data_IF_667497260813
#
_entry.id   IF_667497260813
#
_cell.length_a   1.000
_cell.length_b   1.000
_cell.length_c   1.000
_cell.angle_alpha   90.00
_cell.angle_beta   90.00
_cell.angle_gamma   90.00
#
_symmetry.space_group_name_H-M   'P 1'
#
loop_
_entity.id
_entity.type
_entity.pdbx_description
1 polymer ?
#
# COMPACT_ATOMS: atom_id res chain seq x y z
N UNK A 1 56.72 -31.61 -14.69
CA UNK A 1 56.66 -30.82 -13.58
C UNK A 1 55.22 -30.95 -12.97
N UNK A 2 55.21 -31.58 -11.66
CA UNK A 2 54.03 -31.62 -10.91
C UNK A 2 53.88 -30.35 -9.94
N UNK A 3 52.19 -29.75 -10.85
CA UNK A 3 52.28 -28.98 -9.93
C UNK A 3 51.54 -28.88 -8.61
N UNK A 4 52.42 -28.00 -7.60
CA UNK A 4 51.25 -28.82 -6.05
C UNK A 4 50.03 -28.17 -5.86
N UNK A 5 49.20 -28.69 -6.21
CA UNK A 5 47.88 -27.71 -5.96
C UNK A 5 48.13 -27.26 -4.15
N UNK A 6 47.98 -26.19 -4.23
CA UNK A 6 48.38 -25.79 -2.31
C UNK A 6 46.75 -25.07 -2.09
N UNK A 7 46.23 -26.27 -1.82
CA UNK A 7 45.18 -26.28 -0.78
C UNK A 7 45.17 -25.50 0.22
N UNK A 8 43.56 -25.01 0.57
CA UNK A 8 43.86 -24.00 2.19
C UNK A 8 43.58 -25.10 3.02
N UNK A 9 44.34 -25.13 4.64
CA UNK A 9 44.53 -26.12 5.70
C UNK A 9 43.37 -25.86 6.44
N UNK A 10 42.89 -27.32 7.04
CA UNK A 10 41.49 -27.39 7.65
C UNK A 10 41.38 -25.88 8.46
N UNK A 11 41.93 -25.79 9.36
CA UNK A 11 42.25 -24.38 10.02
C UNK A 11 42.16 -23.17 9.76
N UNK A 12 42.04 -23.00 8.74
CA UNK A 12 41.94 -21.81 7.95
C UNK A 12 40.75 -21.91 7.16
N UNK A 13 40.05 -23.13 6.79
CA UNK A 13 38.39 -23.35 6.53
C UNK A 13 38.09 -22.39 7.64
N UNK A 14 37.96 -23.79 8.82
CA UNK A 14 36.94 -22.82 9.99
C UNK A 14 36.79 -21.99 10.29
N UNK A 15 38.60 -20.91 10.69
CA UNK A 15 38.44 -19.77 10.52
C UNK A 15 38.03 -18.83 9.61
N UNK A 16 37.98 -19.18 8.01
CA UNK A 16 37.26 -18.36 7.47
C UNK A 16 35.48 -18.61 7.34
N UNK A 17 35.33 -19.65 7.66
CA UNK A 17 33.86 -20.17 8.31
C UNK A 17 33.27 -19.45 9.17
N UNK A 18 34.29 -19.57 10.13
CA UNK A 18 33.94 -18.69 11.35
C UNK A 18 33.73 -17.33 11.17
N UNK A 19 34.68 -16.54 11.16
CA UNK A 19 34.58 -15.17 10.30
C UNK A 19 33.46 -15.11 9.53
N UNK A 20 32.83 -16.02 8.54
CA UNK A 20 31.82 -15.90 7.18
C UNK A 20 30.79 -15.43 8.62
N UNK A 21 30.59 -16.47 9.36
CA UNK A 21 28.95 -16.53 10.12
C UNK A 21 28.50 -15.63 11.38
N UNK A 22 30.17 -14.80 11.19
CA UNK A 22 30.02 -13.71 12.20
C UNK A 22 29.12 -12.63 11.89
N UNK A 23 29.90 -12.43 10.69
CA UNK A 23 29.32 -11.31 9.32
C UNK A 23 28.10 -11.26 8.95
N UNK A 24 27.76 -12.87 8.58
CA UNK A 24 26.27 -13.03 8.37
C UNK A 24 25.31 -12.91 9.51
N UNK A 25 25.82 -13.14 10.61
CA UNK A 25 24.27 -12.98 12.12
C UNK A 25 24.27 -11.39 11.83
N UNK A 26 25.38 -10.41 11.82
CA UNK A 26 25.20 -9.20 11.54
C UNK A 26 24.76 -8.40 10.52
N UNK A 27 24.92 -9.21 9.37
CA UNK A 27 24.73 -8.29 8.17
C UNK A 27 22.89 -8.86 7.46
N UNK A 28 22.58 -9.97 7.69
CA UNK A 28 21.14 -10.57 7.55
C UNK A 28 20.03 -9.65 8.08
N UNK A 29 20.25 -9.02 9.67
CA UNK A 29 18.46 -8.55 10.31
C UNK A 29 18.53 -7.28 9.76
N UNK A 30 20.00 -6.64 9.02
CA UNK A 30 19.58 -5.19 8.05
C UNK A 30 19.03 -5.69 7.12
N UNK A 31 19.26 -6.30 6.08
CA UNK A 31 18.91 -6.62 4.82
C UNK A 31 17.79 -6.78 5.01
N UNK A 32 17.06 -7.20 6.11
CA UNK A 32 15.32 -7.80 6.42
C UNK A 32 14.91 -6.68 6.74
N UNK A 33 15.39 -5.18 7.32
CA UNK A 33 14.25 -4.29 7.50
C UNK A 33 14.58 -3.39 6.39
N UNK A 34 15.43 -3.63 5.46
CA UNK A 34 15.00 -2.58 3.61
C UNK A 34 14.61 -3.40 3.34
N UNK A 35 14.08 -4.59 3.20
CA UNK A 35 13.06 -5.13 2.18
C UNK A 35 11.84 -4.48 2.99
N UNK A 36 11.94 -4.52 4.35
CA UNK A 36 10.34 -4.36 4.34
C UNK A 36 10.15 -2.91 4.42
N UNK A 37 11.11 -2.12 4.12
CA UNK A 37 10.72 -0.71 3.96
C UNK A 37 10.87 -0.78 2.77
N UNK A 38 10.94 -0.84 1.54
CA UNK A 38 10.60 -0.91 0.02
C UNK A 38 9.01 -1.83 -0.33
N UNK A 39 9.21 -2.89 0.95
CA UNK A 39 7.49 -3.23 0.83
C UNK A 39 6.68 -2.49 0.69
N UNK A 40 6.90 -1.87 2.15
CA UNK A 40 5.88 -0.82 2.58
C UNK A 40 5.75 0.38 1.82
N UNK A 41 6.99 1.23 1.41
CA UNK A 41 7.57 2.32 0.23
C UNK A 41 6.32 2.52 -0.88
N UNK A 42 6.39 0.97 -1.44
CA UNK A 42 5.74 0.19 -2.89
C UNK A 42 4.43 0.19 -2.39
N UNK A 43 3.67 -0.84 -1.40
CA UNK A 43 2.06 -0.68 -1.33
C UNK A 43 1.64 0.88 -1.33
N UNK A 44 2.39 1.56 -0.62
CA UNK A 44 1.67 2.85 -0.21
C UNK A 44 1.27 3.58 -1.25
N UNK A 45 2.99 3.22 -2.10
CA UNK A 45 2.49 4.48 -3.61
C UNK A 45 1.77 3.72 -4.42
N UNK A 46 1.36 2.35 -4.46
CA UNK A 46 0.31 1.73 -5.35
C UNK A 46 -0.78 2.10 -4.78
N UNK A 47 -1.26 1.98 -3.46
CA UNK A 47 -2.51 3.12 -3.43
C UNK A 47 -2.81 4.12 -3.47
N UNK A 48 -1.85 5.06 -3.01
CA UNK A 48 -1.58 6.43 -3.60
C UNK A 48 -1.53 6.54 -4.85
N UNK A 49 -1.13 5.65 -5.86
CA UNK A 49 -1.11 5.98 -7.25
C UNK A 49 -3.28 5.50 -7.90
N UNK A 50 -3.69 4.42 -6.74
CA UNK A 50 -4.95 3.92 -7.15
C UNK A 50 -5.66 5.16 -6.78
N UNK A 51 -5.33 5.67 -5.57
CA UNK A 51 -6.25 6.81 -5.85
C UNK A 51 -6.48 8.11 -6.70
N UNK A 52 -5.18 8.39 -6.76
CA UNK A 52 -5.01 9.11 -7.77
C UNK A 52 -5.66 8.98 -9.15
N UNK A 53 -5.72 8.00 -9.70
CA UNK A 53 -6.41 7.34 -11.05
C UNK A 53 -7.60 7.44 -10.63
N UNK A 54 -8.27 6.95 -9.48
CA UNK A 54 -10.03 6.79 -9.23
C UNK A 54 -10.52 8.04 -9.36
N UNK A 55 -9.98 9.15 -8.73
CA UNK A 55 -9.87 10.65 -9.26
C UNK A 55 -9.68 11.16 -10.47
N UNK A 56 -8.57 10.51 -11.32
CA UNK A 56 -8.59 11.45 -12.63
C UNK A 56 -9.37 10.61 -13.43
N UNK A 57 -9.99 9.24 -13.29
CA UNK A 57 -10.95 8.73 -14.31
C UNK A 57 -12.47 9.15 -13.53
N UNK A 58 -12.62 9.58 -12.59
CA UNK A 58 -13.84 10.05 -12.46
C UNK A 58 -13.82 11.64 -12.90
N UNK A 59 -13.18 12.48 -13.20
CA UNK A 59 -12.95 13.61 -14.00
C UNK A 59 -12.80 13.46 -15.14
N UNK A 60 -12.02 12.74 -15.62
CA UNK A 60 -12.04 12.59 -17.23
C UNK A 60 -13.76 11.88 -17.69
N UNK A 61 -14.28 11.27 -16.74
CA UNK A 61 -15.63 10.33 -17.57
C UNK A 61 -16.90 11.31 -17.05
N UNK A 62 -16.46 12.71 -16.54
CA UNK A 62 -17.61 12.89 -15.70
C UNK A 62 -18.81 12.72 -14.65
N UNK A 63 -18.60 11.25 -14.02
CA UNK A 63 -19.53 10.33 -13.08
C UNK A 63 -18.19 9.82 -11.87
N UNK A 64 -19.09 8.85 -11.38
CA UNK A 64 -18.73 8.65 -9.95
C UNK A 64 -17.56 7.67 -10.31
N UNK A 65 -16.50 7.41 -9.46
CA UNK A 65 -15.67 5.97 -9.58
C UNK A 65 -15.39 5.99 -8.33
N UNK A 66 -15.51 4.47 -7.87
CA UNK A 66 -15.12 4.13 -6.29
C UNK A 66 -13.85 3.31 -6.75
N UNK A 67 -12.90 3.58 -5.60
CA UNK A 67 -11.98 2.60 -4.92
C UNK A 67 -12.21 2.23 -3.86
N UNK A 68 -12.50 0.54 -3.95
CA UNK A 68 -12.97 -0.50 -3.05
C UNK A 68 -12.16 -1.26 -2.27
N UNK A 69 -11.82 -2.25 -1.54
CA UNK A 69 -11.10 -3.12 -1.27
C UNK A 69 -11.57 -4.54 -1.70
N UNK A 70 -10.72 -5.09 -2.50
CA UNK A 70 -10.71 -6.25 -3.39
C UNK A 70 -11.52 -7.38 -2.22
N UNK A 71 -12.52 -8.43 -2.94
CA UNK A 71 -12.85 -9.46 -2.45
C UNK A 71 -14.31 -9.15 -1.47
N UNK A 72 -14.21 -9.04 -0.49
CA UNK A 72 -15.63 -9.22 0.98
C UNK A 72 -15.86 -7.98 0.87
N UNK A 73 -15.18 -6.67 0.45
CA UNK A 73 -15.13 -5.38 0.28
C UNK A 73 -14.71 -4.93 1.87
N UNK A 74 -13.83 -5.38 2.61
CA UNK A 74 -13.74 -5.08 4.32
C UNK A 74 -12.06 -5.30 4.48
N UNK A 75 -11.19 -5.43 3.81
CA UNK A 75 -10.03 -6.05 3.41
C UNK A 75 -8.96 -5.43 2.80
N UNK A 76 -8.79 -4.21 2.86
CA UNK A 76 -7.46 -3.98 2.38
C UNK A 76 -6.19 -4.49 1.58
N UNK A 77 -6.02 -5.43 2.60
CA UNK A 77 -4.84 -6.62 2.53
C UNK A 77 -4.92 -7.34 1.29
N UNK A 78 -6.36 -7.58 1.14
CA UNK A 78 -6.64 -8.95 -0.30
C UNK A 78 -6.35 -7.90 -1.56
N UNK A 79 -6.02 -6.49 -1.56
CA UNK A 79 -6.28 -5.88 -2.79
C UNK A 79 -6.93 -4.86 -2.80
N UNK A 80 -7.00 -4.20 -3.93
CA UNK A 80 -7.82 -2.83 -4.24
C UNK A 80 -8.64 -3.15 -6.12
N UNK A 81 -9.84 -2.67 -6.11
CA UNK A 81 -10.54 -2.70 -7.13
C UNK A 81 -10.83 -0.98 -7.36
N UNK A 82 -10.39 -0.46 -8.12
CA UNK A 82 -10.60 0.67 -9.13
C UNK A 82 -12.02 0.29 -10.43
N UNK A 83 -12.89 1.12 -10.01
CA UNK A 83 -13.98 0.64 -11.01
C UNK A 83 -15.11 1.63 -10.97
N UNK A 84 -16.14 1.65 -12.35
CA UNK A 84 -17.06 2.71 -12.41
C UNK A 84 -18.51 2.15 -11.82
N UNK A 85 -18.86 3.52 -10.59
CA UNK A 85 -20.08 2.31 -9.77
C UNK A 85 -21.01 3.60 -10.29
N UNK A 86 -21.56 2.74 -11.06
CA UNK A 86 -23.21 3.62 -12.35
C UNK A 86 -24.10 2.80 -10.73
N UNK A 87 -24.01 2.00 -10.38
CA UNK A 87 -25.58 1.42 -9.58
C UNK A 87 -25.30 2.33 -7.93
N UNK A 88 -24.21 3.24 -7.53
CA UNK A 88 -24.22 3.54 -5.99
C UNK A 88 -23.67 2.74 -5.09
N UNK A 89 -23.71 1.76 -5.44
CA UNK A 89 -23.75 0.46 -4.15
C UNK A 89 -22.64 0.16 -3.62
N UNK A 90 -21.85 0.87 -4.21
CA UNK A 90 -20.09 0.62 -3.54
C UNK A 90 -19.43 -0.59 -3.38
N UNK A 91 -20.11 -1.52 -4.27
CA UNK A 91 -19.63 -3.05 -4.52
C UNK A 91 -19.60 -3.55 -5.82
N UNK A 92 -18.15 -3.40 -6.39
CA UNK A 92 -17.59 -4.10 -7.91
C UNK A 92 -18.06 -5.00 -7.82
N UNK A 93 -19.18 -5.47 -8.39
CA UNK A 93 -20.03 -6.93 -9.72
C UNK A 93 -19.51 -6.65 -10.71
N UNK A 94 -19.67 -8.65 -10.94
CA UNK A 94 -19.54 -8.94 -12.45
C UNK A 94 -20.73 -8.05 -13.62
N UNK A 95 -20.21 -7.47 -13.85
CA UNK A 95 -20.68 -6.27 -15.66
C UNK A 95 -20.28 -5.01 -15.18
N UNK A 96 -19.68 -4.85 -14.08
CA UNK A 96 -19.34 -3.40 -14.10
C UNK A 96 -18.04 -3.06 -14.33
N UNK A 97 -17.70 -1.91 -14.87
CA UNK A 97 -16.43 -1.50 -15.85
C UNK A 97 -15.28 -1.24 -14.73
N UNK A 98 -14.51 -2.58 -14.65
CA UNK A 98 -13.10 -2.09 -14.32
C UNK A 98 -11.90 -1.32 -14.78
N UNK A 99 -11.04 -0.17 -14.24
CA UNK A 99 -10.65 0.34 -14.52
C UNK A 99 -9.38 0.27 -14.13
N UNK A 100 -9.11 -0.66 -12.80
CA UNK A 100 -7.78 -1.57 -12.19
C UNK A 100 -8.33 -1.95 -11.11
N UNK A 101 -6.89 -3.19 -11.46
CA UNK A 101 -7.35 -4.21 -9.70
C UNK A 101 -5.81 -4.36 -9.84
N UNK A 102 -5.74 -4.57 -8.67
CA UNK A 102 -4.23 -4.91 -7.64
C UNK A 102 -4.51 -6.09 -6.64
N UNK A 103 -3.58 -7.03 -7.02
CA UNK A 103 -3.44 -8.17 -5.88
C UNK A 103 -3.09 -7.78 -4.43
N UNK A 104 -3.21 -8.55 -3.89
CA UNK A 104 -2.89 -9.11 -1.93
C UNK A 104 -1.99 -7.68 -2.16
N UNK A 105 -1.79 -7.46 -0.39
CA UNK A 105 -0.94 -6.72 -0.44
C UNK A 105 0.49 -7.64 0.48
N UNK A 106 1.74 -7.57 0.55
CA UNK A 106 2.39 -8.31 1.23
C UNK A 106 2.23 -8.78 2.73
N UNK A 107 2.78 -10.06 2.98
CA UNK A 107 2.34 -10.80 4.38
C UNK A 107 2.79 -9.86 5.47
N UNK A 108 2.04 -10.02 6.64
CA UNK A 108 2.05 -9.04 8.02
C UNK A 108 1.90 -7.28 7.58
N UNK A 109 1.41 -7.27 6.26
CA UNK A 109 0.99 -5.48 6.32
C UNK A 109 -0.43 -5.21 6.68
N UNK A 110 -0.63 -4.57 8.13
CA UNK A 110 -1.78 -4.40 7.61
C UNK A 110 -2.41 -3.02 7.80
N UNK A 111 -3.79 -2.96 6.79
CA UNK A 111 -4.09 -1.30 6.00
C UNK A 111 -5.12 -1.02 6.85
N UNK A 112 -5.15 -0.26 7.19
CA UNK A 112 -6.32 0.42 8.44
C UNK A 112 -7.21 1.49 7.83
N UNK A 113 -8.90 1.67 7.38
CA UNK A 113 -9.37 2.69 6.41
C UNK A 113 -10.31 3.64 7.58
N UNK A 114 -9.85 4.75 7.68
CA UNK A 114 -10.20 5.28 9.18
C UNK A 114 -11.58 6.78 7.69
N UNK A 115 -12.09 6.86 7.42
CA UNK A 115 -12.50 8.04 6.99
C UNK A 115 -14.44 8.23 7.64
N UNK A 116 -14.57 9.27 7.09
CA UNK A 116 -16.01 9.81 7.55
C UNK A 116 -17.28 9.26 7.50
N UNK A 117 -17.43 8.55 6.28
CA UNK A 117 -18.18 7.44 6.10
C UNK A 117 -17.46 6.09 6.26
N UNK A 118 -18.07 5.41 7.55
CA UNK A 118 -17.52 4.30 7.94
C UNK A 118 -18.92 3.45 7.73
N UNK A 119 -19.72 3.51 6.96
CA UNK A 119 -21.05 2.62 6.84
C UNK A 119 -19.85 1.43 5.26
N UNK A 120 -19.19 1.97 4.87
CA UNK A 120 -18.37 0.44 4.07
C UNK A 120 -16.81 1.16 3.98
N UNK A 121 -16.23 0.41 3.94
CA UNK A 121 -14.96 0.49 3.24
C UNK A 121 -14.97 1.04 1.57
N UNK A 122 -14.85 2.18 1.46
CA UNK A 122 -14.83 2.67 -0.01
C UNK A 122 -14.11 4.30 0.10
N UNK A 123 -13.54 4.25 -1.21
CA UNK A 123 -12.92 5.92 -1.19
C UNK A 123 -13.69 6.65 -2.95
N UNK A 124 -14.60 7.57 -3.03
CA UNK A 124 -15.38 7.59 -4.00
C UNK A 124 -15.24 8.86 -4.41
N UNK A 125 -14.80 9.49 -5.77
CA UNK A 125 -14.71 10.65 -6.15
C UNK A 125 -15.87 10.75 -7.72
N UNK A 126 -15.83 12.24 -7.57
CA UNK A 126 -17.02 12.72 -8.85
C UNK A 126 -16.39 13.56 -9.47
N UNK A 127 -16.90 14.18 -10.34
CA UNK A 127 -16.65 14.62 -11.94
C UNK A 127 -15.58 15.80 -12.06
N UNK A 128 -15.81 15.92 -10.58
CA UNK A 128 -15.14 17.26 -10.37
C UNK A 128 -13.56 17.04 -9.30
N UNK A 129 -13.24 15.91 -9.34
CA UNK A 129 -12.37 15.39 -8.41
C UNK A 129 -12.11 15.99 -7.12
N UNK A 130 -13.29 16.07 -6.74
CA UNK A 130 -13.75 15.93 -4.83
C UNK A 130 -14.08 14.66 -5.09
N UNK A 131 -13.45 14.15 -3.27
CA UNK A 131 -14.33 13.25 -2.29
C UNK A 131 -15.52 12.86 -2.43
N UNK A 132 -15.97 11.99 -2.15
CA UNK A 132 -17.54 12.39 -1.91
C UNK A 132 -17.97 10.90 -1.15
N UNK A 133 -19.41 11.62 -0.40
CA UNK A 133 -19.94 9.86 0.67
C UNK A 133 -20.38 9.38 -0.59
N UNK A 134 -21.40 8.66 -0.04
CA UNK A 134 -22.24 7.60 -0.82
C UNK A 134 -23.66 8.54 -1.05
N UNK A 135 -24.13 8.67 0.13
CA UNK A 135 -25.25 9.69 0.01
C UNK A 135 -25.47 10.80 -0.59
N UNK A 136 -24.28 11.76 -0.80
CA UNK A 136 -24.06 12.86 -1.04
C UNK A 136 -22.90 13.31 -2.27
N UNK A 137 -22.56 13.72 -3.37
CA UNK A 137 -22.02 13.91 -4.03
C UNK A 137 -20.83 15.43 -3.43
N UNK A 138 -21.60 15.88 -2.83
CA UNK A 138 -21.19 17.48 -2.37
C UNK A 138 -20.74 17.22 -0.94
N UNK A 139 -20.60 16.34 -0.38
CA UNK A 139 -20.56 15.90 1.16
C UNK A 139 -19.42 15.17 1.03
N UNK A 140 -17.60 15.82 1.18
CA UNK A 140 -16.40 15.20 1.03
C UNK A 140 -16.03 14.12 1.57
N UNK A 141 -15.91 13.50 1.49
CA UNK A 141 -14.96 11.83 2.24
C UNK A 141 -13.78 12.29 2.81
N UNK A 142 -13.61 12.29 4.09
CA UNK A 142 -12.29 13.11 4.44
C UNK A 142 -11.65 11.29 4.90
N UNK A 143 -10.62 11.39 5.11
CA UNK A 143 -9.66 10.68 6.51
C UNK A 143 -8.48 9.81 6.04
N UNK A 144 -8.02 8.85 6.58
CA UNK A 144 -6.42 8.50 6.66
C UNK A 144 -6.65 7.16 6.29
N UNK A 145 -5.91 6.28 5.60
CA UNK A 145 -5.52 4.91 5.32
C UNK A 145 -4.16 5.15 6.22
N UNK A 146 -4.04 4.00 7.14
CA UNK A 146 -2.70 3.84 7.65
C UNK A 146 -2.41 2.32 7.51
N UNK A 147 -0.94 2.35 7.40
CA UNK A 147 -0.22 1.00 6.33
C UNK A 147 0.76 1.23 7.20
N UNK A 148 0.76 -0.66 8.33
CA UNK A 148 1.97 -1.26 9.45
C UNK A 148 2.08 -2.49 8.23
N UNK A 149 3.52 -2.24 8.86
CA UNK A 149 4.44 -3.25 8.60
C UNK A 149 5.30 -3.41 9.69
N UNK A 150 5.83 -4.86 10.37
CA UNK A 150 6.71 -4.63 11.36
C UNK A 150 6.56 -3.57 12.41
N UNK A 151 7.49 -2.11 12.67
CA UNK A 151 7.72 -0.92 13.38
C UNK A 151 6.90 0.29 12.53
N UNK A 152 7.02 -0.52 11.32
CA UNK A 152 7.20 0.55 10.31
C UNK A 152 5.47 1.36 10.14
N UNK A 153 5.30 2.95 10.27
CA UNK A 153 3.89 3.08 9.99
C UNK A 153 3.98 4.34 8.80
N UNK A 154 2.68 4.04 7.55
CA UNK A 154 3.00 4.77 6.45
C UNK A 154 1.38 5.50 6.55
N UNK A 155 1.03 6.68 6.77
CA UNK A 155 -0.12 6.90 6.09
C UNK A 155 -0.53 7.50 4.73
N UNK A 156 -1.25 7.56 4.29
CA UNK A 156 -1.93 8.31 3.15
C UNK A 156 -3.81 9.10 4.00
N UNK A 157 -3.27 10.23 3.95
CA UNK A 157 -4.73 11.27 4.44
C UNK A 157 -5.29 11.62 2.84
N UNK A 158 -6.13 12.05 3.13
CA UNK A 158 -7.41 12.62 2.04
C UNK A 158 -8.33 13.98 2.54
N UNK A 159 -7.70 15.11 2.16
CA UNK A 159 -8.07 16.27 2.50
C UNK A 159 -9.72 16.96 2.14
N UNK A 160 -10.36 18.06 2.55
CA UNK A 160 -11.50 18.32 1.70
C UNK A 160 -11.63 18.08 0.47
N UNK A 161 -10.66 19.13 -0.41
CA UNK A 161 -10.67 18.84 -1.71
C UNK A 161 -10.65 17.79 -2.31
N UNK A 162 -10.46 16.37 -1.57
CA UNK A 162 -10.17 15.12 -2.47
C UNK A 162 -8.74 14.63 -2.30
N UNK A 163 -7.29 15.75 -1.91
CA UNK A 163 -6.38 15.83 -2.36
C UNK A 163 -5.60 14.41 -1.59
N UNK A 164 -5.11 13.18 -1.98
CA UNK A 164 -3.95 12.36 -0.91
C UNK A 164 -2.70 13.20 -0.58
N UNK A 165 -2.34 13.00 0.15
CA UNK A 165 -0.90 12.90 0.91
C UNK A 165 -0.57 11.70 1.30
N UNK A 166 0.82 11.43 1.23
CA UNK A 166 1.86 10.60 1.77
C UNK A 166 1.81 11.05 3.49
N UNK A 167 2.57 10.46 4.40
CA UNK A 167 3.35 10.82 5.76
C UNK A 167 3.25 9.97 6.47
N UNK A 168 4.69 10.10 7.41
CA UNK A 168 4.92 9.17 7.94
C UNK A 168 5.08 9.61 9.24
N UNK A 169 4.40 8.87 10.30
CA UNK A 169 3.95 9.57 11.67
C UNK A 169 5.63 9.83 12.48
N UNK A 170 6.39 8.84 12.29
CA UNK A 170 7.60 8.79 12.81
C UNK A 170 9.08 9.89 12.44
N UNK A 171 8.71 10.29 11.53
CA UNK A 171 8.96 11.71 11.09
C UNK A 171 8.50 13.18 11.09
N UNK A 172 6.94 12.90 10.78
CA UNK A 172 6.32 13.95 10.33
C UNK A 172 5.57 14.68 11.66
N UNK A 173 5.52 13.62 12.18
CA UNK A 173 5.13 13.96 13.67
C UNK A 173 3.13 14.26 13.52
N UNK A 174 2.87 15.22 14.22
CA UNK A 174 1.20 15.49 14.54
C UNK A 174 1.22 16.13 13.33
N UNK A 175 2.02 16.44 11.78
CA UNK A 175 2.04 16.96 10.92
C UNK A 175 0.93 16.21 9.92
N UNK A 176 1.12 14.22 10.72
CA UNK A 176 1.14 13.18 10.15
C UNK A 176 -0.65 13.19 11.09
#
# INVERSE_FOLDING_TARGET
MKSRATGFSMIELMVALTIAVILLTLAVPSFRSVIQSQRMTTTVNEVFVAINLTRSEAIQRGTRVDLVPAGDGTDWTKGWVVFIDGNGDQRWQDGEQIVFKHGAAPDGMTIQFAFTDSSRQYLAYNGTGHSRTNTSSQTPQLGTMSFTLDKQVRRIKINFAGRPRVCNPAIDGQKC
#
